data_IF_999617423978
#
_entry.id   IF_999617423978
#
_cell.length_a   1.000
_cell.length_b   1.000
_cell.length_c   1.000
_cell.angle_alpha   90.00
_cell.angle_beta   90.00
_cell.angle_gamma   90.00
#
_symmetry.space_group_name_H-M   'P 1'
#
loop_
_entity.id
_entity.type
_entity.pdbx_description
1 polymer ?
#
# COMPACT_ATOMS: atom_id res chain seq x y z
N UNK A 1 26.28 -10.93 40.38
CA UNK A 1 25.04 -12.43 39.85
C UNK A 1 24.27 -11.42 40.15
N UNK A 2 22.90 -11.71 38.64
CA UNK A 2 23.07 -12.06 37.02
C UNK A 2 22.02 -11.65 36.49
N UNK A 3 22.30 -10.70 35.79
CA UNK A 3 21.17 -9.55 34.74
C UNK A 3 21.31 -10.36 33.22
N UNK A 4 20.38 -11.24 32.92
CA UNK A 4 20.48 -11.65 31.70
C UNK A 4 19.78 -10.94 30.56
N UNK A 5 20.60 -10.47 29.66
CA UNK A 5 20.10 -10.10 28.08
C UNK A 5 20.01 -11.31 27.45
N UNK A 6 18.71 -11.60 26.97
CA UNK A 6 18.08 -12.78 26.28
C UNK A 6 16.98 -13.14 26.19
N UNK A 7 16.00 -12.59 25.36
CA UNK A 7 14.94 -13.09 24.70
C UNK A 7 14.85 -11.74 23.32
N UNK A 8 15.45 -11.92 22.20
CA UNK A 8 14.83 -13.42 20.99
C UNK A 8 14.55 -12.71 20.33
N UNK A 9 15.40 -12.70 18.94
CA UNK A 9 15.16 -11.79 17.77
C UNK A 9 14.18 -12.83 17.07
N UNK A 10 12.98 -12.55 16.79
CA UNK A 10 12.60 -12.52 15.64
C UNK A 10 10.92 -11.86 15.05
N UNK A 11 11.17 -10.19 15.78
CA UNK A 11 10.00 -9.92 14.73
C UNK A 11 9.93 -9.97 13.60
N UNK A 12 9.18 -11.08 13.11
CA UNK A 12 8.69 -11.74 11.52
C UNK A 12 8.67 -10.60 11.08
N UNK A 13 9.97 -9.66 10.54
CA UNK A 13 9.61 -8.28 9.67
C UNK A 13 8.46 -8.94 8.49
N UNK A 14 7.30 -9.17 8.61
CA UNK A 14 6.31 -9.37 8.01
C UNK A 14 5.20 -8.05 8.07
N UNK A 15 5.90 -6.96 6.87
CA UNK A 15 5.08 -5.90 6.84
C UNK A 15 5.20 -4.91 7.70
N UNK A 16 6.66 -4.54 7.99
CA UNK A 16 6.98 -2.98 8.40
C UNK A 16 6.79 -2.38 7.07
N UNK A 17 6.12 -1.83 6.23
CA UNK A 17 5.57 -0.54 5.59
C UNK A 17 5.83 0.51 6.51
N UNK A 18 6.98 1.18 6.31
CA UNK A 18 7.78 2.67 7.04
C UNK A 18 6.15 3.30 7.88
N UNK A 19 6.34 3.29 9.07
CA UNK A 19 5.38 3.94 9.47
C UNK A 19 5.26 5.56 9.37
N UNK A 20 5.24 6.04 7.86
CA UNK A 20 5.57 7.32 7.77
C UNK A 20 5.82 8.05 6.70
N UNK A 21 5.44 6.76 5.94
CA UNK A 21 5.04 7.37 4.04
C UNK A 21 4.22 8.17 4.23
N UNK A 22 4.03 9.63 4.00
CA UNK A 22 2.57 10.12 3.67
C UNK A 22 1.89 9.27 2.78
N UNK A 23 0.90 9.10 3.51
CA UNK A 23 -0.17 8.12 2.59
C UNK A 23 -1.01 8.91 1.30
N UNK A 24 0.39 7.96 0.14
CA UNK A 24 -0.57 9.56 -1.25
C UNK A 24 -1.74 8.14 -1.03
N UNK A 25 -2.63 9.02 -1.99
CA UNK A 25 -3.91 8.65 -2.56
C UNK A 25 -3.76 7.32 -3.45
N UNK A 26 -2.49 7.20 -4.30
CA UNK A 26 -2.11 6.19 -4.76
C UNK A 26 -1.71 4.72 -3.91
N UNK A 27 -1.29 5.10 -2.88
CA UNK A 27 -0.27 4.18 -1.98
C UNK A 27 -1.85 3.19 -1.22
N UNK A 28 -2.79 4.29 -0.87
CA UNK A 28 -4.20 3.54 -0.23
C UNK A 28 -5.20 2.98 -1.22
N UNK A 29 -4.98 3.70 -2.80
CA UNK A 29 -5.65 2.71 -3.94
C UNK A 29 -4.95 1.62 -3.98
N UNK A 30 -3.59 1.10 -4.30
CA UNK A 30 -2.87 0.16 -4.30
C UNK A 30 -3.43 -1.17 -2.85
N UNK A 31 -3.19 -0.49 -2.06
CA UNK A 31 -3.65 -1.14 -1.05
C UNK A 31 -4.93 -1.62 -0.50
N UNK A 32 -6.32 -1.08 -1.35
CA UNK A 32 -7.40 -1.92 -1.39
C UNK A 32 -7.40 -2.60 -2.51
N UNK A 33 -7.28 -2.28 -3.37
CA UNK A 33 -6.92 -2.88 -4.53
C UNK A 33 -6.42 -4.72 -3.99
N UNK A 34 -5.35 -4.83 -3.34
CA UNK A 34 -4.60 -5.85 -2.70
C UNK A 34 -5.70 -6.80 -1.97
N UNK A 35 -6.32 -5.43 -1.72
CA UNK A 35 -7.01 -6.51 0.00
C UNK A 35 -8.54 -7.20 -0.71
N UNK A 36 -8.70 -6.40 -2.26
CA UNK A 36 -9.76 -7.46 -3.05
C UNK A 36 -9.43 -7.83 -3.86
N UNK A 37 -7.93 -8.71 -3.56
CA UNK A 37 -7.19 -9.96 -3.92
C UNK A 37 -6.68 -9.76 -5.77
N UNK A 38 -6.68 -8.16 -5.45
CA UNK A 38 -5.47 -8.30 -7.26
C UNK A 38 -4.32 -7.84 -6.94
N UNK A 39 -3.49 -8.40 -7.98
CA UNK A 39 -1.83 -8.46 -7.73
C UNK A 39 -1.14 -7.11 -7.33
N UNK A 40 0.18 -6.95 -6.98
CA UNK A 40 0.74 -5.32 -6.91
C UNK A 40 0.70 -5.07 -8.53
N UNK A 41 1.14 -6.08 -9.09
CA UNK A 41 1.67 -5.90 -10.67
C UNK A 41 -0.11 -5.25 -11.56
N UNK A 42 -0.82 -6.09 -11.21
CA UNK A 42 -2.16 -5.21 -12.07
C UNK A 42 -2.52 -4.13 -11.25
N UNK A 43 -2.75 -3.92 -9.96
CA UNK A 43 -2.98 -2.62 -9.12
C UNK A 43 -2.37 -1.36 -9.78
N UNK A 44 -1.39 -1.86 -9.17
CA UNK A 44 0.20 -0.50 -9.94
C UNK A 44 -0.28 -0.04 -11.14
N UNK A 45 -0.21 -1.09 -11.87
CA UNK A 45 -1.19 -0.63 -13.62
C UNK A 45 -2.21 0.43 -13.34
N UNK A 46 -3.10 -0.51 -12.99
CA UNK A 46 -4.65 0.76 -12.90
C UNK A 46 -4.91 1.42 -12.16
N UNK A 47 -3.99 1.73 -11.29
CA UNK A 47 -3.52 3.14 -10.03
C UNK A 47 -2.83 3.97 -11.18
N UNK A 48 -1.94 3.58 -11.42
CA UNK A 48 -1.42 4.65 -12.30
C UNK A 48 -1.79 5.45 -13.42
N UNK A 49 -2.83 4.53 -14.24
CA UNK A 49 -3.56 4.64 -15.64
C UNK A 49 -4.56 5.47 -14.83
N UNK A 50 -5.24 5.63 -13.79
CA UNK A 50 -6.18 6.32 -13.12
C UNK A 50 -5.50 7.82 -12.55
N UNK A 51 -3.90 7.78 -11.87
CA UNK A 51 -3.82 8.59 -11.73
C UNK A 51 -3.77 9.74 -13.50
N UNK A 52 -3.06 9.06 -14.24
CA UNK A 52 -3.09 9.43 -15.38
C UNK A 52 -4.37 9.79 -16.24
N UNK A 53 -5.33 9.66 -15.99
CA UNK A 53 -6.97 9.95 -16.16
C UNK A 53 -7.48 10.94 -15.55
N UNK A 54 -7.11 11.02 -14.59
CA UNK A 54 -7.62 12.44 -13.16
C UNK A 54 -6.91 13.38 -12.76
N UNK A 55 -5.37 13.04 -13.29
CA UNK A 55 -4.73 14.16 -12.77
C UNK A 55 -3.97 13.95 -11.20
N UNK A 56 -2.86 14.73 -10.91
CA UNK A 56 -2.35 14.43 -9.59
C UNK A 56 -2.96 14.75 -8.38
N UNK A 57 -4.11 15.49 -8.55
CA UNK A 57 -5.23 15.76 -7.49
C UNK A 57 -6.48 14.57 -7.29
N UNK A 58 -6.25 13.59 -7.84
CA UNK A 58 -7.45 12.68 -7.57
C UNK A 58 -7.16 12.19 -6.24
N UNK A 59 -8.67 12.14 -5.37
CA UNK A 59 -8.30 11.39 -4.42
C UNK A 59 -8.19 9.69 -4.56
N UNK A 60 -7.81 9.08 -3.22
CA UNK A 60 -7.52 8.05 -3.36
C UNK A 60 -8.75 6.75 -3.99
N UNK A 61 -10.24 7.02 -3.51
CA UNK A 61 -11.17 7.15 -3.82
C UNK A 61 -11.71 6.62 -5.24
N UNK A 62 -11.55 7.87 -5.88
CA UNK A 62 -11.61 8.09 -7.16
C UNK A 62 -10.58 7.08 -8.47
N UNK A 63 -9.67 7.58 -7.54
CA UNK A 63 -8.29 6.30 -8.23
C UNK A 63 -8.73 4.90 -7.73
N UNK A 64 -9.19 4.04 -6.99
CA UNK A 64 -9.84 3.10 -6.38
C UNK A 64 -10.69 2.76 -8.16
N UNK A 65 -12.39 3.57 -7.62
CA UNK A 65 -13.14 3.68 -8.39
C UNK A 65 -12.91 3.26 -9.88
N UNK A 66 -11.95 4.27 -10.49
CA UNK A 66 -11.35 4.11 -11.99
C UNK A 66 -10.68 2.71 -12.50
N UNK A 67 -9.92 2.56 -11.45
CA UNK A 67 -8.89 1.06 -11.35
C UNK A 67 -9.79 -0.24 -11.08
N UNK A 68 -10.84 -0.10 -10.47
CA UNK A 68 -12.05 -0.82 -10.50
C UNK A 68 -12.74 -1.04 -12.35
N UNK A 69 -13.05 0.01 -12.83
CA UNK A 69 -13.86 0.19 -13.78
C UNK A 69 -12.54 -0.14 -14.61
N UNK A 70 -11.53 -0.36 -14.74
CA UNK A 70 -10.61 -1.06 -15.96
C UNK A 70 -10.40 -2.63 -15.74
#
# INVERSE_FOLDING_TARGET
MASAPGSGAASSAFGAGTPGQPSSPRDDAMAALITLGFKPADAGKRVETALLKQGNDASAESIIRIALAQ
#
